data_IF_774791440637
#
_entry.id   IF_774791440637
#
_cell.length_a   1.000
_cell.length_b   1.000
_cell.length_c   1.000
_cell.angle_alpha   90.00
_cell.angle_beta   90.00
_cell.angle_gamma   90.00
#
_symmetry.space_group_name_H-M   'P 1'
#
loop_
_entity.id
_entity.type
_entity.pdbx_description
1 polymer ?
#
# COMPACT_ATOMS: atom_id res chain seq x y z
N UNK A 1 26.65 10.83 -3.49
CA UNK A 1 25.25 11.68 -2.59
C UNK A 1 24.13 10.01 -2.54
N UNK A 2 23.74 9.41 -1.08
CA UNK A 2 22.79 8.32 -1.16
C UNK A 2 21.23 9.62 -1.07
N UNK A 3 20.71 9.35 -2.25
CA UNK A 3 19.49 10.09 -2.40
C UNK A 3 18.98 9.99 -1.30
N UNK A 4 18.63 10.36 -0.09
CA UNK A 4 18.02 10.11 1.38
C UNK A 4 16.48 10.54 1.09
N UNK A 5 15.61 9.63 0.89
CA UNK A 5 14.59 10.01 0.77
C UNK A 5 13.77 10.78 1.98
N UNK A 6 13.32 11.89 1.43
CA UNK A 6 12.61 13.58 2.55
C UNK A 6 11.36 12.90 2.55
N UNK A 7 10.74 13.65 3.74
CA UNK A 7 9.65 13.12 3.84
C UNK A 7 8.69 13.88 2.92
N UNK A 8 8.65 14.72 2.27
CA UNK A 8 7.73 15.22 1.06
C UNK A 8 7.83 14.26 0.18
N UNK A 9 9.12 13.53 -0.42
CA UNK A 9 9.21 12.54 -1.59
C UNK A 9 8.46 11.25 -0.94
N UNK A 10 8.53 10.62 0.36
CA UNK A 10 8.23 9.72 0.65
C UNK A 10 6.01 9.83 0.65
N UNK A 11 5.77 11.38 0.77
CA UNK A 11 4.37 11.28 0.77
C UNK A 11 3.95 11.38 -0.14
N UNK A 12 4.42 11.93 -1.51
CA UNK A 12 4.06 11.79 -2.55
C UNK A 12 4.19 9.93 -3.09
N UNK A 13 5.26 9.92 -3.17
CA UNK A 13 5.47 8.12 -3.33
C UNK A 13 4.71 7.13 -3.24
N UNK A 14 4.16 7.61 -1.58
CA UNK A 14 3.58 6.74 -0.70
C UNK A 14 1.66 6.87 -1.43
N UNK A 15 1.43 7.86 -1.33
CA UNK A 15 -0.02 8.06 -2.01
C UNK A 15 -0.01 7.93 -3.42
N UNK A 16 0.94 8.01 -4.61
CA UNK A 16 1.06 7.17 -5.68
C UNK A 16 0.62 6.26 -6.08
N UNK A 17 1.74 4.99 -4.74
CA UNK A 17 1.72 3.82 -4.98
C UNK A 17 0.39 3.24 -4.53
N UNK A 18 0.03 3.62 -3.57
CA UNK A 18 -1.40 3.51 -2.72
C UNK A 18 -2.69 3.60 -3.60
N UNK A 19 -2.77 4.70 -4.40
CA UNK A 19 -3.82 4.94 -5.58
C UNK A 19 -3.15 3.75 -6.82
N UNK A 20 -2.41 3.93 -7.26
CA UNK A 20 -2.18 2.94 -7.76
C UNK A 20 -2.41 1.38 -7.81
N UNK A 21 -2.45 0.88 -6.50
CA UNK A 21 -2.71 0.10 -6.08
C UNK A 21 -4.18 -0.25 -5.70
N UNK A 22 -4.96 0.61 -5.72
CA UNK A 22 -6.49 0.95 -5.57
C UNK A 22 -7.29 0.46 -7.07
N UNK A 23 -6.06 1.09 -8.09
CA UNK A 23 -6.51 1.26 -9.49
C UNK A 23 -6.19 -0.15 -9.96
N UNK A 24 -5.30 -0.42 -9.56
CA UNK A 24 -4.79 -2.35 -10.21
C UNK A 24 -5.93 -3.12 -9.32
N UNK A 25 -6.21 -2.95 -8.21
CA UNK A 25 -7.16 -4.05 -7.58
C UNK A 25 -8.39 -3.75 -8.48
N UNK A 26 -9.09 -2.66 -8.45
CA UNK A 26 -10.00 -2.02 -9.17
C UNK A 26 -10.37 -3.05 -10.65
N UNK A 27 -9.13 -2.71 -11.48
CA UNK A 27 -9.14 -3.58 -13.07
C UNK A 27 -8.69 -5.38 -12.97
N UNK A 28 -8.23 -5.08 -12.02
CA UNK A 28 -8.45 -7.25 -11.73
C UNK A 28 -9.63 -7.63 -11.15
N UNK A 29 -10.28 -6.38 -10.87
CA UNK A 29 -11.55 -7.42 -10.02
C UNK A 29 -12.69 -7.44 -10.84
N UNK A 30 -12.43 -8.05 -11.96
CA UNK A 30 -13.88 -8.00 -13.22
C UNK A 30 -15.58 -8.56 -12.20
N UNK A 31 -14.79 -9.50 -11.23
CA UNK A 31 -16.28 -9.66 -10.89
C UNK A 31 -16.70 -9.16 -9.47
N UNK A 32 -16.40 -8.17 -9.22
CA UNK A 32 -16.51 -7.36 -7.93
C UNK A 32 -16.70 -7.92 -7.06
N UNK A 33 -15.98 -8.61 -6.64
CA UNK A 33 -15.48 -9.64 -5.41
C UNK A 33 -14.49 -8.49 -4.38
N UNK A 34 -14.18 -7.89 -4.57
CA UNK A 34 -13.01 -7.19 -3.59
C UNK A 34 -13.72 -5.55 -4.03
N UNK A 35 -13.59 -5.63 -2.49
CA UNK A 35 -13.99 -4.15 -2.07
C UNK A 35 -12.83 -3.27 -1.40
N UNK A 36 -12.39 -2.38 -2.67
CA UNK A 36 -10.98 -1.77 -2.45
C UNK A 36 -10.94 -0.49 -1.99
N UNK A 37 -10.86 0.66 -0.84
CA UNK A 37 -11.25 1.86 -0.35
C UNK A 37 -9.69 2.03 -0.06
N UNK A 38 -9.26 3.74 -0.77
CA UNK A 38 -8.14 3.80 -0.05
C UNK A 38 -8.44 5.11 0.77
N UNK A 39 -8.42 5.14 2.21
CA UNK A 39 -8.87 6.13 3.65
C UNK A 39 -7.30 7.00 3.78
N UNK A 40 -7.26 8.21 3.41
CA UNK A 40 -6.39 8.80 3.83
C UNK A 40 -4.84 8.75 3.98
N UNK A 41 -4.29 7.42 2.52
CA UNK A 41 -3.43 7.08 2.65
C UNK A 41 -3.26 5.33 3.57
N UNK A 42 -4.43 4.96 4.33
CA UNK A 42 -4.53 3.77 4.25
C UNK A 42 -5.54 2.99 3.09
N UNK A 43 -4.99 1.87 2.59
CA UNK A 43 -5.94 1.15 1.66
C UNK A 43 -6.49 -0.38 2.86
N UNK A 44 -8.15 0.20 2.58
CA UNK A 44 -8.50 -1.19 2.91
C UNK A 44 -8.89 -2.21 2.07
N UNK A 45 -8.77 -3.77 1.88
CA UNK A 45 -9.48 -4.34 0.93
C UNK A 45 -9.73 -5.78 1.70
N UNK A 46 -11.42 -6.14 1.38
CA UNK A 46 -11.97 -6.78 1.58
C UNK A 46 -12.59 -7.74 0.54
N UNK A 47 -12.43 -8.89 1.01
CA UNK A 47 -13.30 -10.20 0.39
C UNK A 47 -14.81 -10.31 0.57
N UNK A 48 -15.26 -11.22 -0.16
CA UNK A 48 -17.07 -11.08 0.50
C UNK A 48 -16.66 -12.59 1.52
N UNK A 49 -16.21 -13.18 1.71
CA UNK A 49 -15.52 -14.28 2.78
C UNK A 49 -14.89 -13.52 3.50
N UNK A 50 -15.06 -12.61 4.64
CA UNK A 50 -14.88 -11.89 5.92
C UNK A 50 -13.13 -11.75 5.82
N UNK A 51 -12.54 -11.95 4.85
CA UNK A 51 -11.01 -11.75 4.59
C UNK A 51 -10.76 -10.20 4.35
N UNK A 52 -10.06 -9.06 5.21
CA UNK A 52 -8.94 -8.21 5.49
C UNK A 52 -8.10 -8.02 5.00
N UNK A 53 -7.56 -7.38 4.07
CA UNK A 53 -5.91 -6.82 4.16
C UNK A 53 -5.93 -4.95 4.16
N UNK A 54 -5.36 -5.09 5.06
CA UNK A 54 -4.22 -3.55 5.47
C UNK A 54 -3.41 -3.07 5.03
N UNK A 55 -3.39 -2.13 3.79
CA UNK A 55 -1.75 -1.31 3.48
C UNK A 55 -1.91 -0.22 4.05
N UNK A 56 -1.35 0.46 4.86
CA UNK A 56 -1.02 2.04 5.29
C UNK A 56 0.59 2.25 5.15
N UNK A 57 0.43 3.66 4.97
CA UNK A 57 1.81 4.79 5.21
C UNK A 57 1.84 4.25 6.84
N UNK A 58 3.13 4.42 6.94
CA UNK A 58 3.79 5.23 8.27
C UNK A 58 4.96 5.69 8.09
N UNK A 59 4.09 7.20 8.18
CA UNK A 59 5.05 8.23 7.86
C UNK A 59 6.20 8.70 8.76
N UNK A 60 6.08 8.59 10.25
CA UNK A 60 6.91 8.25 11.46
C UNK A 60 8.25 7.50 10.48
N UNK A 61 8.43 6.21 10.28
CA UNK A 61 9.49 5.54 9.78
C UNK A 61 9.73 5.69 8.39
N UNK A 62 9.13 6.22 7.54
CA UNK A 62 8.93 6.16 6.12
C UNK A 62 8.58 4.40 5.48
N UNK A 63 7.64 4.09 5.85
CA UNK A 63 7.45 2.65 5.65
C UNK A 63 6.03 2.11 5.17
N UNK A 64 6.06 1.32 3.98
CA UNK A 64 4.29 0.70 4.07
C UNK A 64 4.05 -0.49 4.90
N UNK A 65 3.12 -0.56 5.43
CA UNK A 65 2.82 -1.53 6.42
C UNK A 65 1.54 -2.63 5.74
N UNK A 66 2.06 -3.62 5.78
CA UNK A 66 1.04 -4.59 4.66
C UNK A 66 0.25 -5.91 6.47
N UNK A 67 -0.93 -5.59 6.19
CA UNK A 67 -1.57 -5.97 7.46
C UNK A 67 -2.43 -7.42 6.92
N UNK A 68 -2.04 -8.82 6.85
CA UNK A 68 -2.28 -9.83 6.08
C UNK A 68 -3.16 -11.06 6.69
N UNK A 69 -4.45 -11.47 6.62
CA UNK A 69 -5.00 -12.09 7.38
C UNK A 69 -4.48 -13.47 7.45
N UNK A 70 -3.48 -13.77 6.42
CA UNK A 70 -2.96 -15.38 5.94
C UNK A 70 -1.47 -15.12 6.42
N UNK A 71 -0.62 -14.12 6.25
CA UNK A 71 0.90 -13.94 6.22
C UNK A 71 0.81 -13.07 7.15
N UNK A 72 0.40 -12.24 8.21
CA UNK A 72 0.40 -11.57 8.98
C UNK A 72 0.90 -10.02 8.83
N UNK A 73 1.39 -9.50 9.79
CA UNK A 73 2.35 -8.01 9.39
C UNK A 73 3.53 -7.79 8.85
N UNK A 74 3.73 -7.50 7.85
CA UNK A 74 4.50 -6.92 6.95
C UNK A 74 4.93 -5.51 6.99
N UNK A 75 6.40 -5.21 6.83
CA UNK A 75 6.81 -3.49 7.01
C UNK A 75 7.58 -3.59 6.01
N UNK A 76 7.50 -2.93 4.67
CA UNK A 76 8.30 -2.42 3.48
C UNK A 76 9.02 -1.11 3.80
N UNK A 77 10.60 -0.84 3.43
CA UNK A 77 11.29 0.08 3.46
C UNK A 77 11.50 0.60 2.13
N UNK A 78 11.54 1.69 1.71
CA UNK A 78 11.97 2.55 0.49
C UNK A 78 13.24 1.96 0.43
N UNK A 79 13.59 1.77 -0.84
CA UNK A 79 14.84 1.47 -1.48
C UNK A 79 15.28 1.72 -2.65
N UNK A 80 16.10 2.37 -2.99
CA UNK A 80 16.15 3.45 -4.68
C UNK A 80 16.55 2.27 -5.74
N UNK A 81 17.16 1.54 -4.70
CA UNK A 81 18.32 0.42 -5.85
C UNK A 81 17.95 -0.71 -6.25
N UNK A 82 16.50 -0.51 -6.53
CA UNK A 82 15.54 -1.52 -6.83
C UNK A 82 15.03 -1.14 -8.49
N UNK A 83 15.78 -0.95 -9.31
CA UNK A 83 14.87 -0.55 -10.17
C UNK A 83 15.26 -1.78 -11.41
N UNK A 84 14.33 -2.89 -11.24
CA UNK A 84 14.07 -3.98 -11.91
C UNK A 84 13.42 -3.37 -13.33
#
# INVERSE_FOLDING_TARGET
MPHFLCVSDFQSLSYNVLDTLVNMIDNADLDGILECENCNGVVNISDTKGNVYIVSKHEPSLQIWVASPISGSVRFSYNKSLNV
#
